data_IF_704757140634
#
_entry.id   IF_704757140634
#
_cell.length_a   1.000
_cell.length_b   1.000
_cell.length_c   1.000
_cell.angle_alpha   90.00
_cell.angle_beta   90.00
_cell.angle_gamma   90.00
#
_symmetry.space_group_name_H-M   'P 1'
#
loop_
_entity.id
_entity.type
_entity.pdbx_description
1 polymer ?
#
# COMPACT_ATOMS: atom_id res chain seq x y z
N UNK A 1 -41.00 12.24 24.64
CA UNK A 1 -40.60 12.35 23.42
C UNK A 1 -39.42 12.10 22.90
N UNK A 2 -38.81 11.18 22.79
CA UNK A 2 -37.20 10.80 22.43
C UNK A 2 -36.93 11.61 20.90
N UNK A 3 -36.03 12.42 21.00
CA UNK A 3 -35.96 13.23 19.62
C UNK A 3 -35.01 11.97 19.10
N UNK A 4 -35.33 11.63 17.62
CA UNK A 4 -34.60 10.67 16.82
C UNK A 4 -33.38 11.83 16.42
N UNK A 5 -32.49 11.15 16.45
CA UNK A 5 -31.01 11.58 16.01
C UNK A 5 -31.50 11.92 14.42
N UNK A 6 -30.97 13.41 13.75
CA UNK A 6 -31.17 13.64 12.64
C UNK A 6 -30.18 13.29 11.81
N UNK A 7 -28.78 12.59 12.20
CA UNK A 7 -28.23 11.60 11.27
C UNK A 7 -28.36 10.05 11.23
N UNK A 8 -29.15 9.59 11.91
CA UNK A 8 -30.11 8.48 11.52
C UNK A 8 -30.96 8.33 10.41
N UNK A 9 -31.79 9.53 10.85
CA UNK A 9 -32.60 9.99 9.68
C UNK A 9 -32.02 9.67 8.32
N UNK A 10 -30.54 10.66 8.07
CA UNK A 10 -29.96 10.98 6.88
C UNK A 10 -29.21 9.26 6.27
N UNK A 11 -28.87 8.83 7.50
CA UNK A 11 -28.14 7.29 7.06
C UNK A 11 -29.45 6.53 6.35
N UNK A 12 -30.73 6.38 6.89
CA UNK A 12 -31.65 5.60 6.26
C UNK A 12 -32.35 6.07 5.10
N UNK A 13 -32.56 7.51 4.82
CA UNK A 13 -32.86 8.10 3.60
C UNK A 13 -31.45 7.96 2.13
N UNK A 14 -30.66 7.89 3.14
CA UNK A 14 -29.35 7.76 1.93
C UNK A 14 -29.42 6.42 1.38
N UNK A 15 -29.43 5.26 2.43
CA UNK A 15 -29.71 3.83 1.96
C UNK A 15 -30.91 3.57 1.32
N UNK A 16 -31.88 3.92 1.35
CA UNK A 16 -33.29 3.93 0.52
C UNK A 16 -33.02 4.71 -0.61
N UNK A 17 -32.60 5.38 -0.78
CA UNK A 17 -32.16 6.53 -2.20
C UNK A 17 -31.46 5.41 -2.90
N UNK A 18 -30.38 4.79 -2.53
CA UNK A 18 -29.15 4.26 -3.19
C UNK A 18 -30.00 2.77 -3.73
N UNK A 19 -31.32 2.33 -3.01
CA UNK A 19 -32.25 1.37 -3.29
C UNK A 19 -32.77 1.15 -4.38
N UNK A 20 -33.13 2.67 -3.94
CA UNK A 20 -34.71 3.08 -4.93
C UNK A 20 -33.72 3.64 -6.75
N UNK A 21 -32.59 3.55 -6.35
CA UNK A 21 -31.60 4.22 -7.86
C UNK A 21 -30.99 2.92 -8.66
N UNK A 22 -31.46 1.61 -7.93
CA UNK A 22 -30.99 0.41 -8.64
C UNK A 22 -29.55 0.52 -8.77
N UNK A 23 -28.39 1.09 -7.37
CA UNK A 23 -27.20 0.34 -7.32
C UNK A 23 -27.20 -1.06 -6.12
N UNK A 24 -26.28 -2.35 -7.33
CA UNK A 24 -26.60 -3.38 -6.79
C UNK A 24 -24.85 -2.83 -5.78
N UNK A 25 -24.93 -2.54 -4.34
CA UNK A 25 -23.93 -3.01 -3.34
C UNK A 25 -23.38 -4.76 -3.70
N UNK A 26 -21.97 -4.13 -4.73
CA UNK A 26 -21.22 -5.60 -4.61
C UNK A 26 -20.41 -4.87 -4.14
N UNK A 27 -20.00 -5.14 -2.93
CA UNK A 27 -18.47 -5.12 -2.55
C UNK A 27 -17.74 -6.66 -2.84
N UNK A 28 -17.40 -5.80 -4.34
CA UNK A 28 -16.20 -7.37 -4.88
C UNK A 28 -15.39 -6.45 -5.73
N UNK A 29 -13.81 -6.38 -5.04
CA UNK A 29 -12.73 -5.55 -6.17
C UNK A 29 -12.39 -5.93 -7.65
N UNK A 30 -13.40 -5.88 -8.72
CA UNK A 30 -12.30 -6.20 -9.98
C UNK A 30 -11.29 -5.78 -9.88
N UNK A 31 -10.39 -6.94 -10.20
CA UNK A 31 -9.16 -6.92 -10.40
C UNK A 31 -8.25 -8.08 -10.35
N UNK A 32 -8.68 -9.07 -9.73
CA UNK A 32 -8.02 -10.30 -9.61
C UNK A 32 -8.00 -11.85 -10.28
N UNK A 33 -9.15 -11.64 -11.59
CA UNK A 33 -9.26 -12.92 -12.38
C UNK A 33 -8.56 -13.00 -13.64
N UNK A 34 -7.50 -12.05 -14.05
CA UNK A 34 -7.03 -12.52 -15.47
C UNK A 34 -5.49 -12.98 -15.12
N UNK A 35 -4.90 -13.10 -13.92
CA UNK A 35 -3.60 -13.59 -13.74
C UNK A 35 -3.82 -14.96 -13.46
N UNK A 36 -4.60 -15.62 -12.30
CA UNK A 36 -4.79 -16.77 -12.49
C UNK A 36 -4.85 -17.55 -13.22
N UNK A 37 -5.93 -17.39 -14.03
CA UNK A 37 -5.94 -18.23 -15.41
C UNK A 37 -5.18 -18.23 -16.31
N UNK A 38 -4.11 -17.26 -16.52
CA UNK A 38 -2.86 -17.71 -17.49
C UNK A 38 -1.89 -18.54 -17.00
N UNK A 39 -2.01 -18.85 -15.76
CA UNK A 39 -0.83 -19.74 -15.37
C UNK A 39 -1.52 -21.55 -15.04
N UNK A 40 -2.97 -21.19 -15.54
CA UNK A 40 -3.37 -23.06 -15.17
C UNK A 40 -3.17 -23.30 -16.77
N UNK A 41 -3.50 -22.46 -18.02
CA UNK A 41 -3.69 -23.28 -19.11
C UNK A 41 -2.23 -22.55 -19.75
N UNK A 42 -1.12 -23.17 -19.54
CA UNK A 42 0.29 -23.27 -19.84
C UNK A 42 0.84 -24.60 -19.72
N UNK A 43 0.09 -25.56 -18.76
CA UNK A 43 0.74 -26.70 -18.63
C UNK A 43 -0.16 -28.30 -18.92
N UNK A 44 -0.85 -27.44 -20.13
CA UNK A 44 -1.64 -28.61 -20.71
C UNK A 44 -1.14 -28.73 -21.97
N UNK A 45 0.01 -28.77 -22.58
CA UNK A 45 0.54 -28.68 -24.13
C UNK A 45 1.61 -28.79 -24.69
N UNK A 46 1.94 -30.13 -23.87
CA UNK A 46 2.98 -30.82 -24.86
C UNK A 46 3.22 -32.24 -23.97
N UNK A 47 3.30 -33.77 -24.81
CA UNK A 47 3.40 -33.96 -25.74
C UNK A 47 2.65 -35.32 -26.47
N UNK A 48 2.34 -35.69 -27.24
CA UNK A 48 1.63 -36.73 -28.32
C UNK A 48 3.06 -37.41 -28.97
N UNK A 49 2.72 -38.56 -29.13
CA UNK A 49 3.56 -39.85 -30.07
C UNK A 49 4.49 -40.45 -28.94
N UNK A 50 4.37 -41.81 -28.54
CA UNK A 50 4.40 -43.30 -29.45
C UNK A 50 3.41 -44.17 -29.60
N UNK A 51 2.61 -45.10 -30.71
CA UNK A 51 2.19 -45.73 -31.30
C UNK A 51 3.11 -46.66 -30.90
N UNK A 52 2.30 -48.45 -30.33
CA UNK A 52 2.21 -49.34 -31.23
C UNK A 52 2.49 -50.39 -30.03
N UNK A 53 1.64 -51.27 -29.73
CA UNK A 53 1.00 -52.49 -29.97
C UNK A 53 -0.03 -53.45 -29.37
N UNK A 54 -0.59 -53.82 -29.65
CA UNK A 54 -1.60 -55.56 -29.22
C UNK A 54 -2.02 -55.67 -27.85
N UNK A 55 -3.12 -55.93 -27.47
CA UNK A 55 -4.15 -56.64 -27.33
C UNK A 55 -4.14 -57.69 -26.51
N UNK A 56 -4.83 -58.08 -25.36
CA UNK A 56 -6.20 -58.66 -25.74
C UNK A 56 -6.74 -58.87 -24.26
N UNK A 57 -7.77 -58.86 -24.31
CA UNK A 57 -9.66 -59.21 -23.59
C UNK A 57 -9.83 -59.34 -22.34
N UNK A 58 -10.81 -59.00 -21.93
CA UNK A 58 -11.52 -58.59 -20.69
C UNK A 58 -11.38 -60.28 -20.09
N UNK A 59 -12.22 -59.91 -18.68
CA UNK A 59 -13.12 -60.74 -17.40
C UNK A 59 -12.75 -60.34 -16.46
N UNK A 60 -13.57 -59.75 -15.79
CA UNK A 60 -14.03 -59.74 -14.11
C UNK A 60 -15.53 -61.12 -14.71
N UNK A 61 -16.07 -61.34 -13.51
CA UNK A 61 -16.60 -60.76 -12.10
C UNK A 61 -16.37 -61.41 -10.87
N UNK A 62 -16.44 -60.96 -9.89
CA UNK A 62 -17.00 -61.01 -8.40
C UNK A 62 -17.19 -62.30 -7.75
N UNK A 63 -17.13 -62.47 -6.43
CA UNK A 63 -18.31 -62.98 -4.93
C UNK A 63 -18.20 -64.09 -5.03
N UNK A 64 -18.05 -64.88 -3.86
CA UNK A 64 -18.66 -65.19 -2.75
C UNK A 64 -17.70 -65.13 -1.51
N UNK A 65 -18.42 -64.81 -0.55
CA UNK A 65 -18.53 -65.21 0.73
C UNK A 65 -18.82 -66.43 1.11
N UNK A 66 -17.69 -67.02 2.42
CA UNK A 66 -18.37 -67.97 3.07
C UNK A 66 -17.07 -67.53 4.85
N UNK A 67 -17.85 -67.48 5.79
CA UNK A 67 -17.99 -67.23 7.36
C UNK A 67 -16.99 -68.30 7.85
N UNK A 68 -15.89 -67.84 8.68
CA UNK A 68 -15.76 -69.06 9.45
C UNK A 68 -14.14 -68.71 10.34
N UNK A 69 -14.58 -68.09 11.46
CA UNK A 69 -13.80 -67.75 12.32
C UNK A 69 -13.38 -69.24 13.20
N UNK A 70 -12.31 -69.48 13.40
CA UNK A 70 -11.72 -70.12 14.73
C UNK A 70 -9.98 -69.68 14.76
N UNK A 71 -9.66 -68.86 15.60
CA UNK A 71 -8.89 -69.02 16.76
C UNK A 71 -8.34 -69.87 17.18
N UNK A 72 -7.01 -70.14 17.08
CA UNK A 72 -5.89 -69.32 17.89
C UNK A 72 -4.33 -69.89 17.40
N UNK A 73 -3.14 -69.41 17.42
CA UNK A 73 -1.67 -69.61 17.84
C UNK A 73 -1.03 -69.75 16.72
N UNK A 74 -0.16 -68.85 16.22
CA UNK A 74 0.74 -68.82 15.43
C UNK A 74 1.93 -69.54 15.96
N UNK A 75 2.89 -70.14 15.29
CA UNK A 75 4.35 -70.80 15.54
C UNK A 75 5.24 -69.98 14.51
N UNK A 76 6.05 -68.64 14.88
CA UNK A 76 6.91 -68.14 14.05
C UNK A 76 7.93 -67.89 14.45
N UNK A 77 9.09 -68.66 13.89
CA UNK A 77 10.81 -68.70 14.31
C UNK A 77 11.16 -67.35 14.44
N UNK A 78 11.76 -66.43 15.18
CA UNK A 78 11.71 -64.84 14.90
C UNK A 78 13.71 -65.23 14.47
N UNK A 79 14.23 -64.99 13.50
CA UNK A 79 15.58 -64.50 13.01
C UNK A 79 15.81 -63.02 13.66
N UNK A 80 17.61 -63.64 14.04
CA UNK A 80 18.09 -62.68 14.05
C UNK A 80 18.39 -61.02 13.12
N UNK A 81 18.14 -60.19 13.81
CA UNK A 81 17.86 -59.22 12.61
C UNK A 81 19.08 -58.10 13.65
N UNK A 82 20.25 -58.39 12.64
CA UNK A 82 21.25 -57.10 12.69
C UNK A 82 20.49 -55.88 12.62
N UNK A 83 20.63 -54.86 13.40
CA UNK A 83 20.19 -53.36 13.19
C UNK A 83 21.39 -52.91 12.63
N UNK A 84 21.37 -52.24 11.29
CA UNK A 84 21.97 -51.30 10.53
C UNK A 84 21.71 -49.49 10.77
N UNK A 85 21.97 -49.15 12.16
CA UNK A 85 21.10 -47.83 11.77
C UNK A 85 22.18 -46.84 10.62
N UNK A 86 21.29 -46.81 9.51
CA UNK A 86 21.92 -45.95 9.00
C UNK A 86 21.51 -44.29 9.28
N UNK A 87 22.38 -43.68 9.55
CA UNK A 87 22.52 -42.32 9.67
C UNK A 87 21.55 -41.50 8.62
N UNK A 88 20.13 -41.52 7.90
CA UNK A 88 19.63 -40.91 7.03
C UNK A 88 19.61 -39.30 7.63
N UNK A 89 20.95 -38.67 7.29
CA UNK A 89 21.06 -36.79 7.55
C UNK A 89 19.57 -36.87 6.32
N UNK A 90 18.71 -36.15 6.64
CA UNK A 90 17.83 -35.11 5.90
C UNK A 90 18.13 -34.18 4.97
N UNK A 91 18.32 -33.75 4.33
CA UNK A 91 18.48 -33.12 3.13
C UNK A 91 17.54 -31.92 3.44
N UNK A 92 18.15 -30.77 4.25
CA UNK A 92 17.46 -29.78 4.06
C UNK A 92 17.33 -29.35 2.59
N UNK A 93 16.16 -29.58 2.08
CA UNK A 93 15.82 -28.89 0.92
C UNK A 93 14.94 -27.64 0.73
N UNK A 94 16.40 -26.68 0.64
CA UNK A 94 16.17 -25.24 0.55
C UNK A 94 16.04 -25.71 -1.26
N UNK A 95 14.46 -25.50 -1.45
CA UNK A 95 14.39 -25.33 -3.28
C UNK A 95 14.57 -24.38 -3.46
N UNK A 96 15.75 -24.74 -4.43
CA UNK A 96 16.78 -23.72 -5.26
C UNK A 96 15.63 -23.40 -6.37
N UNK A 97 14.87 -21.97 -6.05
CA UNK A 97 14.21 -21.41 -7.46
C UNK A 97 15.36 -21.50 -8.29
N UNK A 98 14.36 -22.27 -9.73
CA UNK A 98 15.02 -22.41 -11.01
C UNK A 98 14.92 -20.60 -11.27
N UNK A 99 15.81 -20.84 -12.58
CA UNK A 99 16.29 -19.61 -12.79
C UNK A 99 15.15 -18.23 -13.51
N UNK A 100 14.00 -19.60 -14.24
CA UNK A 100 12.78 -18.53 -14.77
C UNK A 100 11.68 -18.26 -13.84
N UNK A 101 11.63 -19.30 -12.28
CA UNK A 101 11.23 -18.93 -11.12
C UNK A 101 11.41 -17.30 -10.64
N UNK A 102 12.86 -17.33 -10.42
CA UNK A 102 13.68 -16.19 -9.99
C UNK A 102 13.23 -14.64 -10.58
N UNK A 103 13.85 -14.79 -12.50
CA UNK A 103 13.04 -14.24 -13.58
C UNK A 103 10.93 -13.33 -13.52
N UNK A 104 10.93 -14.43 -13.16
CA UNK A 104 9.26 -14.43 -13.03
C UNK A 104 9.13 -13.52 -11.77
N UNK A 105 9.72 -14.08 -10.34
CA UNK A 105 9.21 -13.32 -9.40
C UNK A 105 10.11 -11.82 -9.25
N UNK A 106 11.36 -11.77 -9.66
CA UNK A 106 11.81 -9.91 -10.17
C UNK A 106 10.94 -9.36 -11.03
N UNK A 107 10.20 -9.55 -12.40
CA UNK A 107 9.50 -8.82 -12.98
C UNK A 107 8.34 -8.68 -11.97
N UNK A 108 7.22 -9.45 -11.17
CA UNK A 108 6.71 -9.25 -9.94
C UNK A 108 6.96 -7.96 -9.54
N UNK A 109 7.74 -8.43 -8.62
CA UNK A 109 8.31 -7.16 -7.85
C UNK A 109 8.77 -5.94 -8.54
N UNK A 110 9.25 -5.66 -9.59
CA UNK A 110 9.24 -4.81 -10.78
C UNK A 110 7.82 -4.18 -10.90
N UNK A 111 7.25 -4.72 -11.92
CA UNK A 111 5.84 -4.12 -11.91
C UNK A 111 4.83 -3.65 -11.09
N UNK A 112 4.76 -4.54 -9.78
CA UNK A 112 4.32 -3.95 -8.32
C UNK A 112 5.22 -2.17 -8.87
N UNK A 113 6.39 -1.92 -7.88
CA UNK A 113 7.12 -0.96 -8.06
C UNK A 113 6.55 0.33 -9.12
N UNK A 114 6.54 0.00 -10.55
CA UNK A 114 6.76 0.96 -11.59
C UNK A 114 5.05 0.42 -12.06
N UNK A 115 4.02 0.27 -11.55
CA UNK A 115 2.81 0.79 -11.47
C UNK A 115 2.79 2.07 -10.71
N UNK A 116 3.29 2.58 -9.22
CA UNK A 116 3.17 3.43 -8.88
C UNK A 116 4.28 4.68 -9.32
N UNK A 117 5.61 4.30 -9.69
CA UNK A 117 6.44 5.21 -9.81
C UNK A 117 5.84 6.02 -11.32
N UNK A 118 5.22 4.84 -12.42
CA UNK A 118 4.69 5.64 -13.61
C UNK A 118 3.73 6.69 -13.16
N UNK A 119 2.87 5.75 -12.18
CA UNK A 119 1.21 6.91 -11.87
C UNK A 119 1.80 8.11 -11.27
N UNK A 120 2.55 8.18 -10.29
CA UNK A 120 3.33 9.45 -9.83
C UNK A 120 4.11 10.50 -10.68
N UNK A 121 4.86 9.87 -11.51
CA UNK A 121 5.57 10.85 -12.88
C UNK A 121 4.19 11.09 -13.40
N UNK A 122 3.37 10.35 -13.91
CA UNK A 122 2.41 11.08 -14.53
C UNK A 122 1.11 12.07 -14.19
N UNK A 123 1.19 11.84 -12.92
CA UNK A 123 0.47 13.04 -12.21
C UNK A 123 1.33 14.37 -12.26
N UNK A 124 3.45 14.19 -12.00
CA UNK A 124 3.88 15.36 -12.02
C UNK A 124 4.04 15.75 -13.43
N UNK A 125 3.81 15.43 -14.14
CA UNK A 125 4.00 15.48 -16.07
C UNK A 125 2.58 16.51 -15.87
N UNK A 126 1.54 15.73 -15.63
CA UNK A 126 0.33 16.73 -16.03
C UNK A 126 -0.36 17.98 -15.15
N UNK A 127 0.56 18.13 -13.99
CA UNK A 127 0.09 19.48 -13.18
C UNK A 127 1.63 20.25 -13.92
N UNK A 128 2.55 19.62 -14.32
CA UNK A 128 3.43 20.68 -14.73
C UNK A 128 3.08 21.30 -16.09
N UNK A 129 2.89 20.66 -17.06
CA UNK A 129 2.17 21.01 -18.46
C UNK A 129 1.29 22.33 -17.91
N UNK A 130 0.28 21.89 -16.99
CA UNK A 130 -0.56 23.07 -17.01
C UNK A 130 -0.16 24.03 -15.84
N UNK A 131 0.65 23.80 -14.98
CA UNK A 131 1.01 24.96 -14.16
C UNK A 131 1.97 25.59 -15.14
N UNK A 132 2.85 25.16 -16.35
CA UNK A 132 3.81 25.95 -16.78
C UNK A 132 3.00 26.80 -17.96
N UNK A 133 1.84 26.32 -18.46
CA UNK A 133 1.01 26.93 -19.38
C UNK A 133 0.40 28.34 -18.85
N UNK A 134 0.24 28.23 -17.99
CA UNK A 134 -0.19 29.32 -16.88
C UNK A 134 0.55 30.43 -17.06
N UNK A 135 0.17 31.91 -17.10
CA UNK A 135 0.60 33.32 -17.09
C UNK A 135 1.45 33.11 -15.64
N UNK A 136 2.59 34.04 -15.33
CA UNK A 136 3.49 34.23 -14.14
C UNK A 136 2.26 34.18 -12.80
N UNK A 137 1.33 35.20 -13.13
CA UNK A 137 0.16 35.86 -11.94
C UNK A 137 -0.29 34.43 -11.31
N UNK A 138 -0.74 33.19 -12.36
CA UNK A 138 -1.95 32.41 -12.07
C UNK A 138 -1.04 31.14 -11.75
N UNK A 139 0.78 30.96 -11.81
CA UNK A 139 0.82 29.96 -11.12
C UNK A 139 0.86 30.24 -10.15
N UNK A 140 0.82 28.31 -9.68
CA UNK A 140 1.06 28.41 -7.92
C UNK A 140 2.47 28.31 -7.47
N UNK A 141 3.08 29.12 -6.90
CA UNK A 141 4.14 29.39 -5.90
C UNK A 141 3.94 29.64 -4.95
N UNK A 142 4.87 28.81 -4.01
CA UNK A 142 4.45 28.55 -2.57
C UNK A 142 5.93 29.99 -1.78
N UNK A 143 4.96 30.59 -1.01
CA UNK A 143 6.21 31.92 -0.74
C UNK A 143 7.18 31.49 0.38
N UNK A 144 7.88 29.97 0.23
CA UNK A 144 8.82 29.37 0.87
C UNK A 144 9.57 29.97 1.40
N UNK A 145 10.59 31.08 0.50
CA UNK A 145 11.41 31.80 0.37
C UNK A 145 11.59 32.84 1.78
N UNK A 146 10.38 33.13 2.57
CA UNK A 146 9.89 33.71 3.52
C UNK A 146 10.30 33.03 4.81
N UNK A 147 10.16 31.23 4.78
CA UNK A 147 10.02 30.29 5.42
C UNK A 147 11.85 30.51 5.71
N UNK A 148 12.69 30.74 6.93
CA UNK A 148 13.79 30.92 6.79
C UNK A 148 14.38 29.23 7.25
N UNK A 149 13.39 28.77 8.02
CA UNK A 149 14.02 26.90 7.67
C UNK A 149 13.93 26.35 6.46
N UNK A 150 13.81 26.52 5.57
CA UNK A 150 13.78 26.10 4.24
C UNK A 150 15.24 26.54 3.43
N UNK A 151 15.72 25.61 3.19
CA UNK A 151 16.86 25.65 2.70
C UNK A 151 17.51 25.35 1.21
N UNK A 152 16.58 25.06 0.66
CA UNK A 152 16.06 25.47 -1.03
C UNK A 152 14.55 25.09 -1.07
N UNK A 153 14.02 26.65 -1.56
CA UNK A 153 12.56 26.94 -2.00
C UNK A 153 11.84 25.71 -3.19
N UNK A 154 12.67 25.64 -4.17
CA UNK A 154 12.16 25.14 -5.11
C UNK A 154 11.80 23.43 -4.97
N UNK A 155 13.13 22.73 -4.51
CA UNK A 155 13.11 22.02 -3.75
C UNK A 155 11.40 21.60 -2.83
N UNK A 156 11.64 22.14 -2.40
CA UNK A 156 10.80 22.22 -0.76
C UNK A 156 9.45 22.33 -1.95
N UNK A 157 9.28 23.07 -2.80
CA UNK A 157 8.21 23.21 -3.49
C UNK A 157 7.54 21.77 -4.31
N UNK A 158 8.61 21.24 -4.85
CA UNK A 158 8.29 20.51 -5.60
C UNK A 158 7.67 19.08 -4.72
N UNK A 159 8.22 18.82 -3.56
CA UNK A 159 8.36 17.90 -2.74
C UNK A 159 6.69 18.29 -1.72
N UNK A 160 6.01 19.34 -1.53
CA UNK A 160 5.04 19.92 -0.86
C UNK A 160 3.85 19.50 -2.14
N UNK A 161 4.55 19.74 -3.39
CA UNK A 161 3.71 19.54 -4.52
C UNK A 161 3.06 18.13 -5.11
N UNK A 162 3.96 17.18 -4.94
CA UNK A 162 3.54 15.72 -5.00
C UNK A 162 3.10 15.17 -3.68
N UNK A 163 3.36 15.59 -2.47
CA UNK A 163 2.95 14.87 -1.53
C UNK A 163 1.33 15.41 -1.27
N UNK A 164 1.46 16.81 -1.60
CA UNK A 164 -0.30 17.13 -1.97
C UNK A 164 -1.08 16.38 -3.14
N UNK A 165 -0.55 15.71 -3.79
CA UNK A 165 -1.30 15.18 -5.09
C UNK A 165 -1.38 16.05 -5.87
N UNK A 166 -0.50 16.88 -6.09
CA UNK A 166 -1.22 17.69 -7.18
C UNK A 166 -1.95 18.57 -6.95
N UNK A 167 -3.10 18.75 -5.97
CA UNK A 167 -4.21 18.89 -5.93
C UNK A 167 -4.10 20.43 -5.89
N UNK A 168 -4.48 21.12 -6.92
CA UNK A 168 -4.47 22.70 -7.44
C UNK A 168 -5.69 23.57 -6.45
N UNK A 169 -6.31 22.82 -5.87
CA UNK A 169 -7.16 23.62 -5.38
C UNK A 169 -6.35 23.94 -3.61
N UNK A 170 -6.41 22.50 -3.37
CA UNK A 170 -5.57 22.58 -1.85
C UNK A 170 -4.07 23.16 -2.12
N UNK A 171 -3.29 23.48 -2.80
CA UNK A 171 -2.00 23.70 -3.28
C UNK A 171 -2.41 25.47 -2.79
N UNK A 172 -3.05 25.86 -3.87
CA UNK A 172 -3.50 27.41 -3.87
C UNK A 172 -4.24 27.92 -2.48
N UNK A 173 -4.77 27.11 -1.87
CA UNK A 173 -5.64 27.17 -0.12
C UNK A 173 -3.96 27.19 0.56
N UNK A 174 -2.99 26.54 0.23
CA UNK A 174 -2.13 26.36 1.14
C UNK A 174 -0.73 27.57 1.10
N UNK A 175 -1.00 28.16 -0.28
CA UNK A 175 -0.41 29.31 -1.27
C UNK A 175 -0.98 30.55 0.01
N UNK A 176 -2.34 30.48 -0.30
CA UNK A 176 -2.69 31.68 0.55
C UNK A 176 -2.79 31.81 2.35
N UNK A 177 -3.01 30.49 3.07
CA UNK A 177 -2.75 30.09 4.29
C UNK A 177 -1.07 30.42 4.69
N UNK A 178 0.07 30.38 3.99
CA UNK A 178 1.64 30.55 3.77
C UNK A 178 1.69 32.33 3.80
N UNK A 179 0.89 32.89 2.61
CA UNK A 179 0.81 34.31 2.89
C UNK A 179 0.51 34.91 3.65
N UNK A 180 -0.62 34.27 4.86
CA UNK A 180 -1.37 35.17 6.11
C UNK A 180 -0.29 35.17 7.36
N UNK A 181 0.81 34.17 7.51
CA UNK A 181 1.59 33.63 8.29
C UNK A 181 2.70 34.84 8.31
N UNK A 182 3.00 35.19 9.47
CA UNK A 182 4.40 35.90 9.71
C UNK A 182 5.71 35.33 9.77
N UNK A 183 6.64 35.73 9.02
CA UNK A 183 7.95 35.27 9.30
C UNK A 183 9.12 35.73 9.58
N UNK A 184 8.27 36.94 9.87
CA UNK A 184 10.08 38.28 10.66
C UNK A 184 9.76 37.21 11.83
N UNK A 185 9.47 37.13 12.52
CA UNK A 185 9.37 36.48 14.26
C UNK A 185 9.95 35.25 14.18
N UNK A 186 11.32 34.91 14.07
CA UNK A 186 11.89 33.46 13.91
C UNK A 186 11.26 32.48 15.46
N UNK A 187 11.21 32.99 16.10
CA UNK A 187 10.22 32.33 17.76
C UNK A 187 8.81 32.47 17.21
N UNK A 188 8.32 32.79 16.37
CA UNK A 188 6.73 33.03 16.33
C UNK A 188 6.06 31.74 16.19
N UNK A 189 4.38 31.78 16.31
CA UNK A 189 3.65 30.82 16.60
C UNK A 189 3.60 30.56 14.79
N UNK A 190 3.61 31.38 14.29
CA UNK A 190 3.91 30.97 12.85
C UNK A 190 4.27 30.33 11.94
N UNK A 191 5.89 30.86 12.09
CA UNK A 191 6.73 29.48 12.13
C UNK A 191 6.96 28.26 13.09
N UNK A 192 7.15 27.89 13.34
CA UNK A 192 6.78 26.81 14.58
C UNK A 192 5.81 26.31 13.87
N UNK A 193 4.27 26.34 13.43
CA UNK A 193 3.50 25.73 12.71
C UNK A 193 3.58 25.19 11.27
N UNK A 194 3.74 26.67 10.52
CA UNK A 194 4.97 25.98 9.22
C UNK A 194 5.44 25.11 8.90
N UNK A 195 6.52 25.62 9.73
CA UNK A 195 7.80 24.26 9.74
C UNK A 195 7.20 22.98 9.99
N UNK A 196 6.37 22.48 11.26
CA UNK A 196 5.65 21.29 11.52
C UNK A 196 4.95 20.91 10.22
N UNK A 197 3.98 21.84 9.39
CA UNK A 197 3.64 21.19 8.36
C UNK A 197 4.27 20.59 7.07
N UNK A 198 5.57 22.05 6.94
CA UNK A 198 6.46 21.28 6.02
C UNK A 198 6.97 20.34 5.98
N UNK A 199 7.86 20.25 7.01
CA UNK A 199 8.45 18.70 7.68
C UNK A 199 7.44 17.77 7.75
N UNK A 200 6.35 17.68 8.28
CA UNK A 200 5.40 16.32 7.97
C UNK A 200 5.51 15.87 6.46
N UNK A 201 5.27 16.90 5.65
CA UNK A 201 5.21 17.05 4.06
C UNK A 201 6.02 15.89 3.65
N UNK A 202 6.98 17.49 4.04
CA UNK A 202 8.44 16.17 3.36
C UNK A 202 9.12 14.27 3.96
N UNK A 203 8.56 14.65 5.45
CA UNK A 203 8.71 12.82 5.63
C UNK A 203 8.06 12.12 4.56
N UNK A 204 6.76 12.54 4.78
CA UNK A 204 5.45 11.81 3.56
C UNK A 204 6.34 11.55 2.56
N UNK A 205 6.71 12.29 1.54
CA UNK A 205 7.71 12.24 0.66
C UNK A 205 8.86 11.48 0.63
N UNK A 206 9.72 12.00 2.14
CA UNK A 206 10.81 10.72 2.30
C UNK A 206 10.89 9.32 2.34
N UNK A 207 9.55 9.08 2.88
CA UNK A 207 8.94 7.88 3.11
C UNK A 207 9.07 6.94 1.95
N UNK A 208 7.97 7.96 0.71
CA UNK A 208 7.25 7.29 -0.50
C UNK A 208 8.35 6.96 -0.94
N UNK A 209 10.24 7.84 -1.13
CA UNK A 209 10.86 7.54 -1.89
C UNK A 209 11.92 6.40 -1.54
N UNK A 210 11.94 6.49 0.07
CA UNK A 210 12.49 5.24 0.43
C UNK A 210 11.95 3.76 -0.10
N UNK A 211 10.62 3.74 0.21
CA UNK A 211 9.79 2.66 -0.34
C UNK A 211 9.97 2.16 -1.32
N UNK A 212 9.69 3.28 -2.37
CA UNK A 212 9.95 3.01 -3.98
C UNK A 212 10.94 2.98 -4.54
N UNK A 213 11.85 3.58 -4.39
CA UNK A 213 13.29 3.07 -4.78
C UNK A 213 14.94 3.09 -4.10
N UNK A 214 14.31 3.19 -2.57
CA UNK A 214 16.01 2.76 -2.12
C UNK A 214 16.04 1.66 -1.17
N UNK A 215 14.77 0.80 -0.72
CA UNK A 215 14.61 -0.12 -0.62
C UNK A 215 14.60 -1.15 -1.14
N UNK A 216 14.30 -0.98 -2.56
CA UNK A 216 14.33 -2.34 -3.45
C UNK A 216 14.70 -1.42 -5.00
N UNK A 217 15.49 -2.07 -5.42
CA UNK A 217 16.30 -1.40 -5.93
C UNK A 217 17.00 -2.50 -7.42
N UNK A 218 17.54 -1.99 -8.41
CA UNK A 218 18.47 -3.52 -9.09
C UNK A 218 19.18 -3.77 -8.53
N UNK A 219 20.17 -3.29 -7.50
CA UNK A 219 21.61 -3.99 -6.92
C UNK A 219 21.12 -4.84 -5.83
N UNK A 220 20.16 -5.05 -5.17
CA UNK A 220 19.44 -5.58 -4.28
C UNK A 220 18.11 -6.79 -4.95
N UNK A 221 17.55 -6.81 -5.80
CA UNK A 221 16.16 -7.64 -6.32
C UNK A 221 16.39 -8.99 -6.69
N UNK A 222 17.93 -9.61 -6.89
CA UNK A 222 18.34 -10.66 -7.18
C UNK A 222 18.25 -11.17 -5.68
N UNK A 223 18.88 -10.86 -4.73
CA UNK A 223 19.20 -10.64 -2.81
C UNK A 223 17.41 -11.14 -2.23
N UNK A 224 17.18 -10.15 -2.41
CA UNK A 224 14.95 -10.15 -2.19
C UNK A 224 14.83 -11.70 -2.35
N UNK A 225 14.39 -11.65 -3.89
CA UNK A 225 13.80 -13.04 -4.50
C UNK A 225 14.48 -14.09 -3.71
N UNK A 226 16.28 -14.14 -3.90
CA UNK A 226 16.83 -15.80 -3.38
C UNK A 226 16.14 -15.74 -1.97
N UNK A 227 15.79 -14.70 -1.22
CA UNK A 227 15.85 -14.69 0.02
C UNK A 227 14.85 -14.86 1.00
N UNK A 228 14.11 -14.67 0.06
CA UNK A 228 12.03 -14.32 0.26
C UNK A 228 11.14 -15.59 -0.26
N UNK A 229 11.59 -16.10 -1.43
CA UNK A 229 11.25 -17.31 -1.85
C UNK A 229 9.76 -16.44 -2.73
N UNK A 230 8.92 -16.94 -3.31
CA UNK A 230 7.66 -16.79 -4.05
C UNK A 230 6.35 -16.47 -3.38
N UNK A 231 6.19 -16.58 -1.90
CA UNK A 231 5.48 -16.52 -0.72
C UNK A 231 5.70 -15.10 -0.30
N UNK A 232 7.21 -14.81 0.57
CA UNK A 232 7.67 -13.94 0.66
C UNK A 232 7.61 -12.34 -0.21
N UNK A 233 7.87 -12.93 -1.77
CA UNK A 233 7.61 -11.49 -2.48
C UNK A 233 6.45 -11.29 -2.86
N UNK A 234 5.25 -12.28 -2.92
CA UNK A 234 3.80 -11.82 -2.77
C UNK A 234 3.20 -11.22 -1.48
N UNK A 235 4.16 -11.19 -0.66
CA UNK A 235 3.89 -10.74 0.87
C UNK A 235 4.21 -8.74 0.84
N UNK A 236 5.48 -8.48 0.28
CA UNK A 236 6.01 -7.53 0.07
C UNK A 236 5.81 -7.00 -0.94
N UNK A 237 5.19 -7.30 -2.03
CA UNK A 237 3.88 -6.49 -3.17
C UNK A 237 2.79 -6.17 -2.11
N UNK A 238 2.32 -7.17 -1.60
CA UNK A 238 1.14 -6.40 -0.65
C UNK A 238 1.37 -5.27 0.40
N UNK A 239 2.60 -5.56 0.67
CA UNK A 239 3.03 -4.59 1.65
C UNK A 239 3.08 -3.06 1.02
N UNK A 240 3.48 -3.19 0.19
CA UNK A 240 3.82 -1.79 -0.67
C UNK A 240 2.50 -1.31 -1.12
N UNK A 241 1.58 -2.40 -1.24
CA UNK A 241 0.42 -2.07 -1.75
C UNK A 241 -0.23 -1.13 -0.84
N UNK A 242 -0.51 -1.86 0.48
CA UNK A 242 -1.05 -1.58 1.58
C UNK A 242 -0.29 -0.11 2.37
N UNK A 243 1.13 0.24 2.23
CA UNK A 243 1.78 1.47 2.46
C UNK A 243 1.31 2.22 1.09
N UNK A 244 1.27 1.86 -0.09
CA UNK A 244 0.82 3.14 -1.19
C UNK A 244 -1.23 3.72 -0.68
N UNK A 245 -1.75 2.90 0.04
CA UNK A 245 -2.99 2.95 0.93
C UNK A 245 -2.61 3.96 1.86
N UNK A 246 -1.86 3.69 2.49
CA UNK A 246 -1.73 4.92 3.45
C UNK A 246 -0.85 5.76 3.40
N UNK A 247 -0.77 6.20 2.37
CA UNK A 247 0.07 7.38 1.35
C UNK A 247 -1.08 7.91 1.06
N UNK A 248 -2.09 7.68 0.25
CA UNK A 248 -3.11 7.89 -0.58
C UNK A 248 -4.08 8.56 0.69
N UNK A 249 -4.13 8.29 1.70
CA UNK A 249 -5.07 8.41 2.95
C UNK A 249 -4.71 9.72 3.42
N UNK A 250 -2.80 9.73 4.15
CA UNK A 250 -2.50 10.71 4.44
C UNK A 250 -2.64 12.03 3.48
N UNK A 251 -2.69 11.85 2.10
CA UNK A 251 -2.92 12.83 1.19
C UNK A 251 -4.30 13.32 1.08
N UNK A 252 -5.53 12.63 1.11
CA UNK A 252 -6.68 12.82 1.60
C UNK A 252 -7.00 13.85 3.04
N UNK A 253 -6.07 12.95 3.84
CA UNK A 253 -6.56 13.96 4.93
C UNK A 253 -5.85 15.25 5.31
N UNK A 254 -4.38 15.77 4.75
CA UNK A 254 -3.89 16.66 4.47
C UNK A 254 -4.59 17.46 3.77
N UNK A 255 -4.74 17.18 2.40
CA UNK A 255 -6.20 17.81 1.73
C UNK A 255 -7.25 18.41 2.65
N UNK A 256 -8.21 17.72 3.72
CA UNK A 256 -9.01 18.17 4.53
C UNK A 256 -8.93 19.03 5.54
N UNK A 257 -7.73 18.88 6.36
CA UNK A 257 -6.92 19.65 6.86
C UNK A 257 -6.87 20.71 6.97
N UNK A 258 -5.83 21.00 5.62
CA UNK A 258 -5.71 22.27 4.57
C UNK A 258 -7.38 23.28 5.23
N UNK A 259 -8.09 22.38 4.29
CA UNK A 259 -9.46 22.92 3.46
C UNK A 259 -10.15 23.34 5.12
N UNK A 260 -10.15 22.63 5.95
CA UNK A 260 -10.35 22.71 7.36
C UNK A 260 -9.84 24.34 8.25
N UNK A 261 -8.42 24.12 7.65
CA UNK A 261 -7.97 25.59 8.37
C UNK A 261 -8.17 26.76 7.48
N UNK A 262 -8.14 26.73 6.42
CA UNK A 262 -8.34 27.90 5.50
C UNK A 262 -9.91 28.18 5.82
N UNK A 263 -10.98 27.05 5.76
CA UNK A 263 -12.83 27.84 5.51
C UNK A 263 -13.09 27.72 7.61
N UNK A 264 -12.19 28.39 8.12
CA UNK A 264 -12.54 28.02 9.84
C UNK A 264 -13.38 29.28 10.33
N UNK A 265 -14.51 30.07 9.88
CA UNK A 265 -15.17 30.77 10.09
C UNK A 265 -16.17 30.49 10.95
N UNK A 266 -16.29 29.14 11.51
CA UNK A 266 -17.18 28.55 12.41
C UNK A 266 -15.89 28.21 14.01
N UNK A 267 -15.52 28.14 13.89
CA UNK A 267 -13.98 28.30 14.74
C UNK A 267 -13.63 29.78 15.03
N UNK A 268 -13.68 30.83 14.36
CA UNK A 268 -13.37 32.05 14.53
C UNK A 268 -14.94 32.66 15.06
N UNK A 269 -16.28 32.40 14.77
CA UNK A 269 -17.17 32.57 15.28
C UNK A 269 -17.28 32.34 17.13
N UNK A 270 -16.94 30.88 17.46
CA UNK A 270 -17.15 29.98 18.62
C UNK A 270 -16.15 30.58 19.47
N UNK A 271 -15.04 31.21 18.52
CA UNK A 271 -13.72 31.30 19.94
C UNK A 271 -13.55 32.92 20.02
N UNK A 272 -13.96 33.24 19.01
CA UNK A 272 -13.95 35.30 18.79
C UNK A 272 -12.46 35.36 18.74
N UNK A 273 -11.69 34.90 18.36
CA UNK A 273 -10.36 35.00 17.68
C UNK A 273 -10.65 35.86 16.41
N UNK A 274 -8.93 36.26 15.93
CA UNK A 274 -8.75 36.67 14.27
C UNK A 274 -8.79 35.37 13.49
N UNK A 275 -8.95 35.38 11.97
CA UNK A 275 -8.66 34.46 11.43
C UNK A 275 -7.56 33.80 11.40
N UNK A 276 -6.15 34.25 11.30
CA UNK A 276 -5.03 33.67 11.66
C UNK A 276 -4.65 32.91 12.68
N UNK A 277 -5.81 33.55 14.27
CA UNK A 277 -5.19 32.72 14.89
C UNK A 277 -6.26 31.06 15.35
N UNK A 278 -6.93 31.47 14.53
CA UNK A 278 -8.04 30.40 14.41
C UNK A 278 -7.90 29.04 12.97
N UNK A 279 -7.05 29.81 12.21
CA UNK A 279 -5.86 28.86 11.44
C UNK A 279 -4.96 28.29 11.92
N UNK A 280 -4.45 28.44 13.07
CA UNK A 280 -2.65 28.07 13.41
C UNK A 280 -3.55 26.97 14.88
N UNK A 281 -4.96 27.46 14.92
CA UNK A 281 -5.50 26.55 16.36
C UNK A 281 -5.87 25.33 15.44
N UNK A 282 -6.49 25.13 14.60
CA UNK A 282 -6.90 24.33 13.40
C UNK A 282 -5.69 23.57 12.80
N UNK A 283 -4.43 24.34 12.93
CA UNK A 283 -3.22 23.44 12.07
C UNK A 283 -2.25 22.53 13.00
N UNK A 284 -2.28 23.48 14.25
CA UNK A 284 -1.51 23.13 15.51
C UNK A 284 -2.20 22.06 15.93
N UNK A 285 -3.32 21.67 15.96
CA UNK A 285 -4.41 20.63 16.46
C UNK A 285 -4.31 19.30 15.64
N UNK A 286 -3.98 19.57 14.37
CA UNK A 286 -3.69 18.05 13.21
C UNK A 286 -2.64 17.82 13.09
N UNK A 287 -1.59 18.95 13.52
CA UNK A 287 -0.19 18.60 13.81
C UNK A 287 0.46 18.50 14.91
N UNK A 288 -0.54 18.18 16.03
CA UNK A 288 0.38 18.04 17.54
C UNK A 288 0.42 16.29 17.51
N UNK A 289 0.91 15.83 19.51
CA UNK A 289 0.73 15.10 19.38
C UNK A 289 -0.24 13.49 18.89
N UNK A 290 -1.53 13.88 18.97
CA UNK A 290 -2.85 13.46 18.77
C UNK A 290 -3.15 13.63 17.53
N UNK A 291 -2.50 14.42 16.54
CA UNK A 291 -3.29 14.96 15.29
C UNK A 291 -3.37 14.23 14.19
N UNK A 292 -4.32 14.72 13.64
CA UNK A 292 -4.69 13.30 12.26
C UNK A 292 -3.68 13.53 11.50
N UNK A 293 -2.77 14.41 11.10
CA UNK A 293 -1.55 14.53 10.36
C UNK A 293 -0.32 13.80 10.92
N UNK A 294 -0.32 13.89 12.36
CA UNK A 294 0.79 13.43 13.44
C UNK A 294 0.37 11.68 12.76
N UNK A 295 -0.87 11.25 13.16
CA UNK A 295 -1.11 9.98 13.20
C UNK A 295 -0.91 9.17 11.77
N UNK A 296 -1.24 9.58 10.66
CA UNK A 296 -1.34 9.59 9.18
C UNK A 296 0.08 9.09 8.91
N UNK A 297 0.94 10.10 9.42
CA UNK A 297 2.18 9.99 8.78
C UNK A 297 3.20 8.97 10.00
N UNK A 298 2.69 8.86 11.25
CA UNK A 298 3.18 7.43 11.91
C UNK A 298 2.63 5.99 11.54
N UNK A 299 1.04 5.95 10.82
CA UNK A 299 0.93 4.75 10.20
C UNK A 299 1.67 4.54 8.73
N UNK A 300 2.35 5.43 8.09
CA UNK A 300 3.19 5.36 7.18
C UNK A 300 4.30 4.59 7.67
N UNK A 301 4.96 5.37 8.48
CA UNK A 301 6.28 5.59 8.99
C UNK A 301 6.66 3.36 9.28
N UNK A 302 5.35 3.11 10.10
CA UNK A 302 5.28 1.93 10.40
C UNK A 302 5.16 0.64 8.98
N UNK A 303 4.41 1.31 8.19
CA UNK A 303 4.38 0.90 6.78
C UNK A 303 5.90 0.50 6.49
N UNK A 304 6.02 1.38 6.37
CA UNK A 304 7.82 1.18 6.00
C UNK A 304 8.74 0.36 6.58
N UNK A 305 8.74 0.62 8.05
CA UNK A 305 9.41 -0.34 8.75
C UNK A 305 8.97 -1.66 8.80
N UNK A 306 7.79 -2.42 8.65
CA UNK A 306 7.29 -3.20 8.34
C UNK A 306 7.96 -4.03 6.92
N UNK A 307 7.91 -3.04 5.76
CA UNK A 307 8.73 -3.39 4.66
C UNK A 307 10.09 -3.93 4.86
N UNK A 308 10.99 -2.64 5.71
CA UNK A 308 12.02 -3.19 5.55
C UNK A 308 12.17 -4.07 6.35
N UNK A 309 11.71 -4.59 7.37
CA UNK A 309 12.04 -5.78 8.19
C UNK A 309 12.13 -7.19 6.82
N UNK A 310 10.73 -7.52 6.13
CA UNK A 310 10.90 -8.26 5.27
C UNK A 310 11.59 -8.51 4.39
N UNK A 311 12.53 -6.91 3.86
CA UNK A 311 13.93 -7.11 3.34
C UNK A 311 14.90 -7.61 4.17
N UNK A 312 15.11 -7.66 4.89
CA UNK A 312 15.80 -8.05 5.53
C UNK A 312 15.76 -9.05 6.71
N UNK A 313 15.71 -10.11 6.59
CA UNK A 313 14.50 -11.59 7.25
C UNK A 313 15.79 -12.12 8.00
#
# INVERSE_FOLDING_TARGET
MKRLNYNFICIILFVVFMMACGYPLRLRPKGCENSLNRLKNKELLSVDVTKAKKGQVEVAPSVVDIVGNIEDEPLVVDVEIKEQVEDISLPSDEIKLSLSQREALISLLVNSLDNYKNRLKKQSEAFNKINASREEAFAIKLPLHKVQTVMDSVATQAVIFETLGYSETTLKRLQKILNILDFENLISRDIKVANSLILCLDNVFSLTKKVLYDYINELNLEQIVTNNGEDGINAICRRIDQFMELRDRFIEQAKNDINLAFNNDAHMQRKKISYKDALLDVLERVLGPNGTLTEALAAMERGADEIYAYLNP
#
